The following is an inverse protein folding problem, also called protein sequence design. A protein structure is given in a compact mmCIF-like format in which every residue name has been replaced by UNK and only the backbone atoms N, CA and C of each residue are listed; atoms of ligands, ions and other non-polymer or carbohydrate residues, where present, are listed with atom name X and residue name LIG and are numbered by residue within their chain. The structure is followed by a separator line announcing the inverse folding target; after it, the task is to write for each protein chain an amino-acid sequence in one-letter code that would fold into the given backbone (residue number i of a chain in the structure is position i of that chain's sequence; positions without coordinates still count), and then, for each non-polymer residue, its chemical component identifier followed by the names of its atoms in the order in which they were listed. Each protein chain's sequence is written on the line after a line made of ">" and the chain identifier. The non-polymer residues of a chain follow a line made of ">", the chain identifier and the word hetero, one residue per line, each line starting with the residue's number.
data_IF_614484830896
#
_entry.id   IF_614484830896
#
_cell.length_a   1.000
_cell.length_b   1.000
_cell.length_c   1.000
_cell.angle_alpha   90.00
_cell.angle_beta   90.00
_cell.angle_gamma   90.00
#
_symmetry.space_group_name_H-M   'P 1'
#
loop_
_entity.id
_entity.type
_entity.pdbx_description
1 polymer ?
#
# COMPACT_ATOMS: atom_id res chain seq x y z
N UNK A 1 53.53 23.98 23.02
CA UNK A 1 53.07 24.36 21.44
C UNK A 1 53.41 24.02 20.56
N UNK A 2 52.51 24.19 19.42
CA UNK A 2 52.72 23.80 18.35
C UNK A 2 51.43 22.25 17.77
N UNK A 3 50.11 22.58 17.62
CA UNK A 3 49.13 21.91 16.57
C UNK A 3 49.85 21.92 15.18
N UNK A 4 49.41 20.68 14.38
CA UNK A 4 48.49 20.54 14.12
C UNK A 4 48.01 19.63 12.33
N UNK A 5 46.99 18.35 12.38
CA UNK A 5 46.86 18.11 11.18
C UNK A 5 46.96 16.29 11.10
N UNK A 6 45.89 15.72 11.46
CA UNK A 6 44.71 15.06 10.92
C UNK A 6 44.44 15.23 9.01
N UNK A 7 44.36 13.92 8.42
CA UNK A 7 43.45 13.64 8.37
C UNK A 7 43.13 12.04 8.65
N UNK A 8 41.62 11.55 9.11
CA UNK A 8 41.55 10.34 9.37
C UNK A 8 40.68 9.55 8.34
N UNK A 9 41.52 8.08 7.70
CA UNK A 9 41.08 7.26 7.05
C UNK A 9 39.65 6.64 7.37
N UNK A 10 38.83 6.90 6.49
CA UNK A 10 37.84 6.37 6.30
C UNK A 10 37.34 4.81 6.89
N UNK A 11 36.40 4.73 7.34
CA UNK A 11 35.18 3.90 7.66
C UNK A 11 33.71 4.57 8.02
N UNK A 12 33.12 4.19 6.73
CA UNK A 12 31.81 4.46 6.73
C UNK A 12 31.04 3.34 7.65
N UNK A 13 30.75 3.51 8.92
CA UNK A 13 29.34 3.21 9.60
C UNK A 13 28.38 3.11 8.73
N UNK A 14 27.96 2.98 7.53
CA UNK A 14 26.41 3.29 7.01
C UNK A 14 26.03 2.21 7.64
N UNK A 15 24.98 3.36 9.22
CA UNK A 15 23.64 2.43 9.87
C UNK A 15 22.94 1.33 8.37
N UNK A 16 23.23 0.13 8.09
CA UNK A 16 22.40 -0.15 7.31
C UNK A 16 21.12 -0.27 8.62
N UNK A 17 20.49 0.48 8.67
CA UNK A 17 18.82 0.57 8.87
C UNK A 17 18.30 -1.04 8.11
N UNK A 18 18.51 -1.88 8.48
CA UNK A 18 17.83 -2.91 7.79
C UNK A 18 16.47 -2.66 9.08
N UNK A 19 15.64 -2.26 8.08
CA UNK A 19 14.32 -1.84 8.35
C UNK A 19 13.66 -2.99 8.60
N UNK A 20 13.46 -3.97 9.23
CA UNK A 20 12.40 -5.14 9.37
C UNK A 20 11.08 -4.34 9.75
N UNK A 21 10.64 -5.03 8.24
CA UNK A 21 9.53 -4.22 8.12
C UNK A 21 8.40 -5.51 8.32
N UNK A 22 7.91 -4.93 9.56
CA UNK A 22 7.07 -5.92 10.27
C UNK A 22 5.61 -5.59 9.44
N UNK A 23 5.77 -7.27 8.97
CA UNK A 23 4.05 -7.57 8.51
C UNK A 23 2.90 -8.00 9.28
N UNK A 24 2.16 -7.06 10.18
CA UNK A 24 0.74 -7.04 10.89
C UNK A 24 -0.04 -7.88 9.71
N UNK A 25 0.18 -9.13 10.33
CA UNK A 25 -1.05 -10.14 9.54
C UNK A 25 -2.31 -9.99 9.76
N UNK A 26 -2.48 -9.46 11.24
CA UNK A 26 -4.04 -9.18 11.70
C UNK A 26 -4.32 -7.72 11.51
N UNK A 27 -4.08 -6.87 11.28
CA UNK A 27 -4.36 -5.45 10.60
C UNK A 27 -4.55 -5.55 9.23
N UNK A 28 -4.07 -6.11 8.42
CA UNK A 28 -4.10 -6.57 6.85
C UNK A 28 -4.85 -7.40 6.73
N UNK A 29 -5.08 -8.33 7.27
CA UNK A 29 -6.53 -9.08 7.22
C UNK A 29 -8.13 -7.95 7.58
N UNK A 30 -7.57 -7.54 8.53
CA UNK A 30 -8.91 -6.70 8.88
C UNK A 30 -8.76 -5.47 8.01
N UNK A 31 -7.65 -4.90 7.65
CA UNK A 31 -7.69 -4.13 6.62
C UNK A 31 -8.55 -4.28 4.98
N UNK A 32 -8.26 -6.04 5.10
CA UNK A 32 -8.29 -6.30 3.37
C UNK A 32 -10.14 -6.84 3.73
N UNK A 33 -10.73 -6.86 4.58
CA UNK A 33 -11.93 -6.66 5.18
C UNK A 33 -13.19 -6.10 5.13
N UNK A 34 -12.26 -4.63 5.26
CA UNK A 34 -13.09 -3.12 5.67
C UNK A 34 -12.76 -2.63 3.76
N UNK A 35 -12.10 -2.85 3.65
CA UNK A 35 -12.13 -2.93 1.68
C UNK A 35 -12.72 -3.17 1.19
N UNK A 36 -13.28 -4.49 1.19
CA UNK A 36 -14.09 -5.32 0.58
C UNK A 36 -15.69 -4.82 0.72
N UNK A 37 -15.72 -4.64 2.46
CA UNK A 37 -16.68 -3.89 2.93
C UNK A 37 -17.23 -2.57 2.03
N UNK A 38 -16.01 -1.63 2.04
CA UNK A 38 -16.40 -0.40 1.90
C UNK A 38 -16.88 -0.45 0.20
N UNK A 39 -15.75 -1.77 -0.71
CA UNK A 39 -16.30 -1.25 -2.11
C UNK A 39 -17.60 -2.02 -2.67
N UNK A 40 -18.13 -2.69 -1.72
CA UNK A 40 -19.42 -3.14 -1.96
C UNK A 40 -20.27 -2.85 -1.52
N UNK A 41 -20.49 -1.51 -0.56
CA UNK A 41 -21.46 -0.35 -0.17
C UNK A 41 -21.92 -1.22 1.06
N UNK A 42 -21.44 -2.21 1.67
CA UNK A 42 -22.03 -2.30 3.27
C UNK A 42 -21.85 -1.61 4.19
N UNK A 43 -20.78 -0.75 4.18
CA UNK A 43 -20.09 0.16 5.18
C UNK A 43 -20.40 1.49 4.33
N UNK A 44 -19.86 2.96 5.05
CA UNK A 44 -20.14 3.89 4.95
C UNK A 44 -18.30 4.17 4.90
N UNK A 45 -18.00 5.29 3.74
CA UNK A 45 -16.72 5.69 3.93
C UNK A 45 -16.16 6.44 4.96
N UNK A 46 -16.81 6.99 6.09
CA UNK A 46 -16.84 7.49 7.46
C UNK A 46 -16.87 6.05 8.06
N UNK A 47 -17.69 5.48 8.25
CA UNK A 47 -17.02 3.53 8.89
C UNK A 47 -15.81 2.98 8.79
N UNK A 48 -15.42 3.26 7.35
CA UNK A 48 -14.37 3.04 6.45
C UNK A 48 -13.15 3.32 7.30
N UNK A 49 -12.74 4.82 7.65
CA UNK A 49 -12.08 5.49 8.12
C UNK A 49 -11.87 5.04 9.88
N UNK A 50 -12.87 5.08 10.63
CA UNK A 50 -13.56 5.29 11.74
C UNK A 50 -12.43 3.51 12.38
N UNK A 51 -12.40 2.55 11.42
CA UNK A 51 -12.03 1.13 11.71
C UNK A 51 -11.37 0.82 11.06
N UNK A 52 -10.15 1.64 10.59
CA UNK A 52 -8.66 1.29 10.04
C UNK A 52 -7.78 1.04 11.24
N UNK A 53 -7.27 0.11 10.86
CA UNK A 53 -6.59 -0.20 12.28
C UNK A 53 -5.14 0.26 12.14
N UNK A 54 -4.84 0.68 13.79
CA UNK A 54 -3.20 1.16 13.48
C UNK A 54 -2.33 -0.31 13.49
N UNK A 55 -1.27 0.37 12.69
CA UNK A 55 -0.26 -0.80 12.77
C UNK A 55 1.37 0.13 11.64
N UNK A 56 2.23 -0.42 12.64
CA UNK A 56 3.59 -0.02 11.87
C UNK A 56 3.48 -0.70 10.01
N UNK A 57 2.97 -1.65 10.34
CA UNK A 57 2.87 -2.04 8.33
C UNK A 57 2.82 -1.10 7.52
N UNK A 58 2.89 -0.75 6.83
CA UNK A 58 3.35 0.01 6.02
C UNK A 58 2.35 -0.08 5.01
N UNK A 59 1.94 -1.31 4.58
CA UNK A 59 1.11 -1.83 3.89
C UNK A 59 -0.23 -0.75 3.87
N UNK A 60 -0.57 -0.85 5.36
CA UNK A 60 -1.52 -0.81 6.27
C UNK A 60 -1.41 0.80 5.89
N UNK A 61 -1.12 1.25 5.76
CA UNK A 61 -0.69 3.15 6.28
C UNK A 61 -1.16 3.40 4.72
N UNK A 62 -0.22 2.39 3.57
CA UNK A 62 -0.14 3.57 2.16
C UNK A 62 -1.49 3.03 1.08
N UNK A 63 -1.93 1.34 1.75
CA UNK A 63 -2.94 0.77 0.95
C UNK A 63 -4.34 2.10 1.53
N UNK A 64 -4.83 1.80 2.62
CA UNK A 64 -5.46 2.86 3.22
C UNK A 64 -5.46 4.78 2.48
N UNK A 65 -4.11 5.16 2.82
CA UNK A 65 -4.59 6.41 2.80
C UNK A 65 -4.00 7.27 1.19
N UNK A 66 -3.65 5.98 0.35
CA UNK A 66 -3.25 6.45 -0.68
C UNK A 66 -3.90 5.44 -1.93
N UNK A 67 -4.60 4.67 -1.88
CA UNK A 67 -5.36 4.05 -2.64
C UNK A 67 -6.77 4.07 -2.02
N UNK A 68 -6.81 3.42 -0.78
CA UNK A 68 -8.67 3.45 -0.77
C UNK A 68 -9.25 5.01 -0.03
N UNK A 69 -9.01 5.66 0.05
CA UNK A 69 -9.26 7.28 0.39
C UNK A 69 -9.56 7.78 -1.19
N UNK A 70 -8.91 7.42 -2.49
CA UNK A 70 -9.37 7.84 -3.48
C UNK A 70 -10.43 7.30 -4.02
N UNK A 71 -11.23 6.50 -3.45
CA UNK A 71 -12.50 5.76 -3.94
C UNK A 71 -13.48 6.74 -3.59
N UNK A 72 -13.50 7.63 -3.02
CA UNK A 72 -14.93 8.59 -1.91
C UNK A 72 -14.42 9.74 -1.70
N UNK A 73 -15.09 10.43 -1.68
CA UNK A 73 -15.10 12.26 -0.64
C UNK A 73 -15.90 12.00 -0.01
N UNK A 74 -14.71 12.78 0.47
CA UNK A 74 -14.73 13.14 2.53
C UNK A 74 -15.81 14.43 2.62
N UNK A 75 -16.57 14.64 1.65
CA UNK A 75 -17.79 16.42 2.17
C UNK A 75 -18.81 15.74 2.92
N UNK A 76 -19.15 14.30 2.70
CA UNK A 76 -20.28 13.91 3.25
C UNK A 76 -20.24 12.03 3.38
N UNK A 77 -20.96 11.83 4.25
CA UNK A 77 -20.85 10.16 4.67
C UNK A 77 -21.61 9.44 3.35
N UNK A 78 -21.25 8.60 3.15
CA UNK A 78 -22.32 7.72 2.09
C UNK A 78 -21.81 6.48 1.56
N UNK A 79 -22.60 4.90 1.31
CA UNK A 79 -21.96 4.14 0.80
C UNK A 79 -21.68 3.56 -0.96
N UNK A 80 -20.82 3.28 -1.51
CA UNK A 80 -20.37 2.92 -2.70
C UNK A 80 -21.44 2.07 -3.34
N UNK A 81 -22.54 2.33 -3.71
CA UNK A 81 -23.69 1.80 -4.64
C UNK A 81 -24.39 2.29 -5.27
N UNK A 82 -24.94 1.97 -5.75
CA UNK A 82 -26.19 2.53 -6.73
C UNK A 82 -25.26 3.80 -7.64
N UNK A 83 -25.85 5.24 -7.48
CA UNK A 83 -24.59 6.51 -8.17
C UNK A 83 -23.47 6.59 -7.86
N UNK A 84 -23.49 6.18 -6.58
CA UNK A 84 -21.72 5.77 -5.91
C UNK A 84 -20.80 4.59 -5.81
N UNK A 85 -21.41 4.08 -6.66
CA UNK A 85 -21.06 2.19 -7.11
C UNK A 85 -19.98 2.45 -8.26
N UNK A 86 -18.84 1.75 -7.59
CA UNK A 86 -17.53 1.99 -7.92
C UNK A 86 -17.30 0.96 -9.51
N UNK A 87 -16.70 1.81 -10.56
CA UNK A 87 -16.36 0.87 -12.08
C UNK A 87 -15.67 -0.08 -11.82
N UNK A 88 -15.49 -0.60 -13.01
CA UNK A 88 -15.32 -2.03 -13.17
C UNK A 88 -13.75 -2.19 -13.08
N UNK A 89 -12.71 -0.82 -13.45
CA UNK A 89 -11.13 -0.16 -13.13
C UNK A 89 -11.36 -0.42 -11.71
N UNK A 90 -11.80 0.33 -10.88
CA UNK A 90 -11.50 0.62 -9.54
C UNK A 90 -11.73 -0.61 -8.62
N UNK A 91 -13.13 -1.25 -9.45
CA UNK A 91 -12.90 -2.85 -8.00
C UNK A 91 -11.98 -3.88 -8.38
N UNK A 92 -10.86 -3.75 -10.09
CA UNK A 92 -9.60 -4.05 -9.91
C UNK A 92 -8.86 -4.34 -9.19
N UNK A 93 -8.14 -2.46 -9.07
CA UNK A 93 -7.87 -2.10 -7.91
C UNK A 93 -7.76 -2.93 -7.01
N UNK A 94 -9.06 -2.37 -6.62
CA UNK A 94 -9.50 -2.90 -4.76
C UNK A 94 -8.89 -4.75 -5.13
N UNK A 95 -9.39 -5.48 -5.59
CA UNK A 95 -9.64 -6.77 -5.52
C UNK A 95 -7.89 -7.25 -5.76
N UNK A 96 -6.77 -6.62 -6.13
CA UNK A 96 -5.13 -6.18 -6.29
C UNK A 96 -5.22 -6.14 -5.20
N UNK A 97 -5.83 -5.14 -4.08
CA UNK A 97 -5.61 -4.09 -3.09
C UNK A 97 -5.42 -5.31 -1.90
N UNK A 98 -6.80 -5.75 -1.93
CA UNK A 98 -6.94 -7.02 -1.26
C UNK A 98 -6.18 -8.05 -1.14
N UNK A 99 -5.78 -8.76 -2.52
CA UNK A 99 -4.81 -9.68 -2.43
C UNK A 99 -3.51 -9.32 -2.10
N UNK A 100 -2.86 -8.45 -2.60
CA UNK A 100 -1.40 -7.45 -1.63
C UNK A 100 -1.82 -7.86 -0.55
N UNK A 101 -2.59 -7.27 0.59
CA UNK A 101 -3.37 -7.60 1.69
C UNK A 101 -3.20 -9.20 2.28
N UNK A 102 -3.93 -10.08 1.30
CA UNK A 102 -3.87 -11.40 1.68
C UNK A 102 -2.56 -11.95 1.77
N UNK A 103 -1.29 -11.48 1.07
CA UNK A 103 -0.17 -11.96 0.63
C UNK A 103 0.79 -11.72 1.91
N UNK A 104 1.73 -12.50 1.70
CA UNK A 104 2.97 -12.37 2.78
C UNK A 104 4.26 -11.45 2.14
N UNK A 105 4.01 -10.26 1.33
CA UNK A 105 4.43 -9.90 0.70
C UNK A 105 5.32 -8.63 1.38
N UNK A 106 6.11 -7.80 1.54
CA UNK A 106 6.57 -6.74 2.06
C UNK A 106 6.15 -5.43 1.72
N UNK A 107 5.79 -4.23 1.60
CA UNK A 107 5.87 -3.50 1.04
C UNK A 107 7.06 -2.70 0.66
N UNK A 108 7.29 -2.60 -0.24
CA UNK A 108 8.79 -2.51 -1.04
C UNK A 108 8.68 -0.93 -1.57
N UNK A 109 7.61 0.06 -1.84
CA UNK A 109 7.68 1.27 -2.67
C UNK A 109 7.81 2.15 -1.48
N UNK A 110 9.03 3.15 -2.48
CA UNK A 110 9.27 4.23 -1.49
C UNK A 110 7.90 5.27 -1.10
N UNK A 111 7.99 5.36 0.51
CA UNK A 111 7.31 6.29 1.02
C UNK A 111 7.52 8.00 0.60
N UNK A 112 6.90 8.76 -0.10
CA UNK A 112 6.78 9.81 -0.12
C UNK A 112 7.11 10.63 0.87
N UNK A 113 8.37 11.16 1.26
CA UNK A 113 9.16 12.27 2.25
C UNK A 113 7.78 13.09 2.48
N UNK A 114 7.36 13.40 4.05
CA UNK A 114 6.85 14.25 4.56
C UNK A 114 6.85 15.82 3.51
N UNK A 115 7.88 16.00 3.35
CA UNK A 115 7.89 17.27 2.38
C UNK A 115 7.03 16.93 1.02
N UNK A 116 7.08 16.21 0.17
CA UNK A 116 6.39 15.78 -0.67
C UNK A 116 4.85 15.47 -0.57
N UNK A 117 4.17 14.97 0.74
CA UNK A 117 3.49 14.74 1.09
C UNK A 117 2.49 15.83 1.75
N UNK A 118 3.15 16.97 2.00
CA UNK A 118 2.86 18.46 2.12
C UNK A 118 2.42 19.12 1.20
N UNK A 119 3.38 18.88 -0.44
CA UNK A 119 3.02 19.75 -1.23
C UNK A 119 1.87 19.06 -1.96
N UNK A 120 1.75 17.99 -1.70
CA UNK A 120 0.60 17.50 -2.84
C UNK A 120 -0.90 17.29 -2.26
N UNK A 121 -0.97 17.49 -1.12
CA UNK A 121 -1.91 18.25 -0.28
C UNK A 121 -2.32 19.95 -0.66
N UNK A 122 -1.16 20.55 -0.78
CA UNK A 122 -1.06 21.81 -1.18
C UNK A 122 -1.39 22.13 -2.29
N UNK A 123 -1.58 21.15 -3.52
CA UNK A 123 -1.41 21.28 -4.73
C UNK A 123 -2.66 20.76 -5.43
N UNK A 124 -3.78 20.80 -4.21
CA UNK A 124 -5.24 20.50 -4.62
C UNK A 124 -5.13 18.92 -5.46
N UNK A 125 -4.06 18.08 -5.95
CA UNK A 125 -4.09 17.28 -6.77
C UNK A 125 -4.00 17.45 -8.04
N UNK A 126 -3.63 18.79 -8.22
CA UNK A 126 -3.53 19.08 -10.01
C UNK A 126 -1.97 19.02 -10.17
N UNK A 127 -0.73 18.94 -9.32
CA UNK A 127 0.22 18.83 -9.62
C UNK A 127 0.72 17.16 -9.89
N UNK A 128 -0.34 16.10 -9.45
CA UNK A 128 0.38 14.73 -9.74
C UNK A 128 0.54 14.00 -10.83
N UNK A 129 0.79 15.14 -11.91
CA UNK A 129 0.89 14.19 -13.01
C UNK A 129 2.94 14.61 -12.88
N UNK A 130 3.58 15.03 -12.46
CA UNK A 130 5.11 15.57 -12.69
C UNK A 130 6.09 14.92 -11.83
N UNK A 131 5.56 14.76 -10.98
CA UNK A 131 6.54 13.73 -10.03
C UNK A 131 6.61 12.36 -10.24
N UNK A 132 6.14 11.63 -10.81
CA UNK A 132 5.17 10.09 -10.98
C UNK A 132 6.20 10.08 -11.98
N UNK A 133 6.72 10.81 -13.08
CA UNK A 133 7.22 10.19 -14.43
C UNK A 133 8.72 10.66 -14.60
N UNK A 134 9.31 10.20 -13.18
CA UNK A 134 11.06 10.28 -13.67
C UNK A 134 11.01 8.89 -11.91
N UNK A 135 11.37 7.98 -12.47
CA UNK A 135 12.24 6.66 -12.22
C UNK A 135 11.45 5.08 -12.28
N UNK A 136 12.25 4.57 -13.69
CA UNK A 136 11.62 3.21 -13.84
C UNK A 136 12.99 2.23 -12.97
N UNK A 137 12.79 2.87 -10.97
CA UNK A 137 13.39 1.90 -10.26
C UNK A 137 12.52 1.08 -9.45
N UNK A 138 11.04 1.67 -9.51
CA UNK A 138 10.59 1.47 -8.00
C UNK A 138 9.60 0.27 -8.15
N UNK A 139 8.82 0.40 -9.46
CA UNK A 139 7.76 -1.03 -9.93
C UNK A 139 7.10 -0.36 -11.02
N UNK A 140 6.42 -1.33 -11.65
CA UNK A 140 4.82 -0.64 -12.70
C UNK A 140 4.22 -0.63 -11.89
N UNK A 141 3.48 0.86 -11.82
CA UNK A 141 2.15 1.23 -10.87
C UNK A 141 1.07 0.53 -11.53
N UNK A 142 0.95 -0.20 -12.73
CA UNK A 142 -0.12 -1.26 -13.44
C UNK A 142 -0.32 -2.12 -11.99
N UNK A 143 1.05 -2.35 -11.30
CA UNK A 143 0.54 -3.46 -10.72
C UNK A 143 0.55 -3.15 -8.92
N UNK A 144 0.54 -1.74 -8.60
CA UNK A 144 0.71 -1.46 -7.31
C UNK A 144 -0.50 -2.17 -6.43
N UNK A 145 -0.02 -2.17 -5.52
CA UNK A 145 1.25 -2.40 -4.48
C UNK A 145 1.94 -3.40 -4.54
N UNK A 146 2.21 -4.02 -5.77
CA UNK A 146 3.17 -5.37 -6.27
C UNK A 146 4.00 -4.21 -6.98
N UNK A 147 5.34 -4.66 -6.56
CA UNK A 147 6.35 -4.46 -7.03
C UNK A 147 6.61 -4.44 -8.33
N UNK A 148 6.46 -5.63 -9.09
CA UNK A 148 5.86 -5.78 -10.27
C UNK A 148 5.10 -6.95 -10.55
N UNK A 149 4.82 -7.53 -11.55
CA UNK A 149 3.85 -8.22 -12.55
C UNK A 149 4.33 -9.70 -11.81
N UNK A 150 5.55 -10.30 -11.65
CA UNK A 150 6.46 -11.16 -11.55
C UNK A 150 5.27 -11.61 -9.62
N UNK A 151 6.03 -10.48 -9.15
CA UNK A 151 5.16 -10.54 -7.22
C UNK A 151 3.69 -10.94 -7.66
N UNK A 152 2.95 -9.95 -8.31
CA UNK A 152 1.70 -9.95 -8.41
C UNK A 152 0.69 -11.40 -8.86
N UNK A 153 1.55 -11.80 -9.73
CA UNK A 153 1.78 -13.44 -10.43
C UNK A 153 1.69 -14.18 -9.37
N UNK A 154 2.77 -14.28 -8.67
CA UNK A 154 3.25 -14.90 -7.36
C UNK A 154 1.86 -15.24 -6.34
N UNK A 155 1.71 -14.13 -6.04
CA UNK A 155 0.39 -13.30 -5.11
C UNK A 155 -0.99 -14.35 -5.30
N UNK A 156 -1.41 -14.50 -6.59
CA UNK A 156 -2.63 -15.21 -7.11
C UNK A 156 -2.14 -16.78 -6.81
N UNK A 157 -0.86 -17.28 -7.58
CA UNK A 157 -0.59 -18.28 -7.56
C UNK A 157 -0.65 -18.81 -5.85
N UNK A 158 -0.03 -18.38 -4.95
CA UNK A 158 -0.19 -18.67 -3.74
C UNK A 158 -1.40 -18.89 -3.06
N UNK A 159 -2.16 -17.53 -2.77
CA UNK A 159 -3.18 -17.02 -2.04
C UNK A 159 -4.34 -17.21 -2.77
N UNK A 160 -4.71 -17.65 -4.23
CA UNK A 160 -5.83 -17.67 -5.76
C UNK A 160 -6.66 -15.87 -5.16
N UNK A 161 -6.91 -15.64 -6.01
CA UNK A 161 -7.94 -14.86 -6.54
C UNK A 161 -8.97 -14.86 -4.92
N UNK A 162 -9.32 -15.58 -4.56
CA UNK A 162 -10.48 -15.59 -3.52
C UNK A 162 -10.20 -15.93 -2.19
N UNK A 163 -8.53 -16.67 -2.16
CA UNK A 163 -8.16 -16.79 -0.96
C UNK A 163 -7.94 -18.14 -0.64
N UNK A 164 -6.93 -18.78 0.10
CA UNK A 164 -6.26 -20.04 0.05
C UNK A 164 -7.04 -21.46 -0.84
N UNK A 165 -5.78 -21.66 -1.71
CA UNK A 165 -6.30 -23.16 -2.22
C UNK A 165 -5.20 -23.99 -0.98
N UNK A 166 -6.56 -24.81 -0.20
CA UNK A 166 -6.22 -25.94 0.27
C UNK A 166 -6.15 -27.09 -0.47
N UNK A 167 -4.66 -27.52 -0.74
CA UNK A 167 -3.72 -28.13 -1.76
C UNK A 167 -3.67 -28.95 -0.37
N UNK A 168 -4.92 -29.77 -0.21
CA UNK A 168 -4.59 -31.23 0.55
C UNK A 168 -3.78 -31.85 -0.26
N UNK A 169 -2.57 -32.19 0.26
CA UNK A 169 -1.30 -33.48 -0.10
C UNK A 169 -2.14 -34.61 -0.58
N UNK A 170 -2.62 -35.05 -1.42
CA UNK A 170 -2.98 -36.27 -1.75
C UNK A 170 -1.54 -37.42 -1.34
N UNK A 171 -1.84 -38.13 -0.76
CA UNK A 171 -0.43 -39.15 -0.06
C UNK A 171 -0.83 -40.10 -1.33
N UNK A 172 0.57 -40.35 -1.87
CA UNK A 172 0.76 -41.96 -2.99
C UNK A 172 1.66 -42.18 -2.08
#
# INVERSE_FOLDING_TARGET
>A
MCFAGSVGHTLLQALCFEEVTVIDRKARDELASLIRSLSSGQITNDEFEDRIPSSEDMAIREIAWLGAWGLYSDTKEYKLRGKNALCSTDKSMVARWVLFLKSDFEYSWPTPTLKERILHKLSFGFLGKSIRQQNSIDGDLQYWPFVDQAQFNAAKTRTGYLGFRNITKTSS
#
